data_IF_828651197019
#
_entry.id   IF_828651197019
#
_cell.length_a   1.000
_cell.length_b   1.000
_cell.length_c   1.000
_cell.angle_alpha   90.00
_cell.angle_beta   90.00
_cell.angle_gamma   90.00
#
_symmetry.space_group_name_H-M   'P 1'
#
loop_
_entity.id
_entity.type
_entity.pdbx_description
1 polymer ?
#
# COMPACT_ATOMS: atom_id res chain seq x y z
N UNK A 1 0.30 18.02 -0.41
CA UNK A 1 0.46 17.20 0.13
C UNK A 1 1.97 16.39 0.28
N UNK A 2 2.31 15.37 1.36
CA UNK A 2 3.56 14.93 1.23
C UNK A 2 3.12 13.44 0.55
N UNK A 3 3.60 13.43 -0.66
CA UNK A 3 3.88 12.30 -1.31
C UNK A 3 4.05 11.29 -1.11
N UNK A 4 5.20 11.08 -0.12
CA UNK A 4 5.83 9.91 0.65
C UNK A 4 6.13 10.53 2.15
N UNK A 5 6.28 9.34 2.55
CA UNK A 5 6.22 8.67 4.34
C UNK A 5 7.26 7.27 4.37
N UNK A 6 8.16 8.01 5.60
CA UNK A 6 9.12 6.70 6.18
C UNK A 6 9.03 6.69 7.68
N UNK A 7 8.06 7.44 8.23
CA UNK A 7 7.67 6.94 9.60
C UNK A 7 6.40 6.29 9.78
N UNK A 8 6.18 5.73 10.58
CA UNK A 8 4.94 5.25 11.04
C UNK A 8 4.31 5.78 12.67
N UNK A 9 3.27 6.07 12.68
CA UNK A 9 3.51 6.83 14.15
C UNK A 9 1.92 5.73 14.68
N UNK A 10 1.97 5.29 15.98
CA UNK A 10 1.63 4.82 16.88
C UNK A 10 1.04 5.23 17.76
N UNK A 11 -0.32 5.10 18.68
CA UNK A 11 -0.82 5.48 19.60
C UNK A 11 -1.98 4.84 20.13
N UNK A 12 -1.38 4.79 21.34
CA UNK A 12 -1.67 3.52 22.01
C UNK A 12 -3.28 3.69 22.76
N UNK A 13 -3.99 4.52 22.77
CA UNK A 13 -5.41 5.23 22.81
C UNK A 13 -5.35 6.40 22.26
N UNK A 14 -7.33 5.78 21.83
CA UNK A 14 -7.76 7.45 21.33
C UNK A 14 -7.74 8.90 22.19
N UNK A 15 -7.72 8.99 23.11
CA UNK A 15 -6.56 10.16 23.79
C UNK A 15 -5.73 11.13 23.29
N UNK A 16 -4.70 9.49 23.38
CA UNK A 16 -3.54 9.93 23.19
C UNK A 16 -3.43 10.32 21.51
N UNK A 17 -3.94 10.05 20.99
CA UNK A 17 -4.28 10.10 19.18
C UNK A 17 -4.86 11.81 19.00
N UNK A 18 -5.92 11.99 19.49
CA UNK A 18 -6.66 13.06 19.60
C UNK A 18 -5.85 14.38 20.31
N UNK A 19 -5.06 14.00 21.33
CA UNK A 19 -4.08 15.30 22.32
C UNK A 19 -3.00 14.85 21.17
N UNK A 20 -2.83 14.39 20.09
CA UNK A 20 -1.37 14.25 19.44
C UNK A 20 0.14 13.99 20.46
N UNK A 21 -0.05 13.40 21.89
CA UNK A 21 0.68 12.59 22.60
C UNK A 21 0.88 11.06 23.08
N UNK A 22 2.45 11.13 23.65
CA UNK A 22 2.53 9.66 23.99
C UNK A 22 2.37 8.89 22.43
N UNK A 23 3.05 9.00 21.96
CA UNK A 23 2.92 8.36 20.33
C UNK A 23 4.55 7.61 20.47
N UNK A 24 4.40 6.47 19.68
CA UNK A 24 5.61 6.04 19.20
C UNK A 24 5.67 5.80 17.69
N UNK A 25 7.12 6.53 17.77
CA UNK A 25 7.13 6.57 16.10
C UNK A 25 8.21 5.22 15.44
N UNK A 26 8.01 4.74 14.35
CA UNK A 26 8.54 3.50 13.68
C UNK A 26 9.40 3.77 12.15
N UNK A 27 10.60 4.66 12.47
CA UNK A 27 11.32 4.97 11.34
C UNK A 27 11.86 3.36 9.99
N UNK A 28 10.96 3.69 8.87
CA UNK A 28 11.33 2.38 8.07
C UNK A 28 12.39 2.68 7.00
N UNK A 29 12.48 4.11 7.06
CA UNK A 29 12.90 4.35 6.04
C UNK A 29 14.26 5.55 5.97
N UNK A 30 15.51 5.50 6.01
CA UNK A 30 15.95 6.56 6.00
C UNK A 30 15.76 8.04 5.16
N UNK A 31 14.94 7.80 4.41
CA UNK A 31 14.83 9.33 3.87
C UNK A 31 13.59 9.34 3.08
N UNK A 32 13.34 10.00 2.77
CA UNK A 32 11.75 10.32 1.73
C UNK A 32 11.79 9.60 0.04
N UNK A 33 13.42 9.71 -0.23
CA UNK A 33 13.77 8.96 -1.32
C UNK A 33 13.98 7.85 -1.30
N UNK A 34 14.37 6.97 -0.30
CA UNK A 34 15.25 5.66 -0.41
C UNK A 34 13.72 4.62 -0.93
N UNK A 35 14.24 3.23 -1.27
CA UNK A 35 13.10 2.64 -2.18
C UNK A 35 12.28 1.85 -1.00
N UNK A 36 12.56 2.00 0.41
CA UNK A 36 11.59 1.52 1.31
C UNK A 36 10.83 2.34 1.72
N UNK A 37 10.79 3.91 1.16
CA UNK A 37 9.82 4.79 1.04
C UNK A 37 8.32 4.51 0.99
N UNK A 38 7.04 4.95 1.85
CA UNK A 38 5.76 4.47 1.14
C UNK A 38 5.84 6.11 -0.09
N UNK A 39 4.96 4.98 -0.96
CA UNK A 39 4.06 6.60 -1.91
C UNK A 39 2.53 6.42 -2.01
N UNK A 40 2.33 7.53 -1.44
CA UNK A 40 1.02 7.72 -1.83
C UNK A 40 0.49 7.87 -0.11
N UNK A 41 -1.46 8.13 -0.63
CA UNK A 41 -1.89 7.54 0.96
C UNK A 41 -2.38 6.29 1.47
N UNK A 42 -1.71 5.61 0.56
CA UNK A 42 -2.29 4.37 1.06
C UNK A 42 -1.57 3.02 1.87
N UNK A 43 -1.76 2.96 2.87
CA UNK A 43 -1.04 1.65 3.68
C UNK A 43 -2.06 1.24 5.01
N UNK A 44 -1.70 -0.27 5.27
CA UNK A 44 -2.59 -1.00 6.22
C UNK A 44 -1.38 -1.29 7.42
N UNK A 45 -2.12 -1.38 8.35
CA UNK A 45 -1.19 -2.16 9.40
C UNK A 45 -2.03 -3.45 9.51
N UNK A 46 -1.46 -4.51 9.25
CA UNK A 46 -1.99 -6.24 9.72
C UNK A 46 -1.64 -6.55 10.09
N UNK A 47 -1.85 -7.63 11.16
CA UNK A 47 -1.00 -8.31 12.21
C UNK A 47 0.57 -7.31 12.98
N UNK A 48 1.80 -7.92 12.83
CA UNK A 48 2.80 -7.37 13.04
C UNK A 48 3.51 -6.38 11.89
N UNK A 49 2.71 -6.29 10.75
CA UNK A 49 3.49 -5.50 9.73
C UNK A 49 2.65 -4.32 9.36
N UNK A 50 3.54 -3.46 8.75
CA UNK A 50 2.58 -2.22 7.79
C UNK A 50 3.08 -2.62 6.05
N UNK A 51 1.94 -2.64 5.95
CA UNK A 51 1.57 -3.01 4.10
C UNK A 51 1.94 -1.49 3.35
N UNK A 52 2.22 -1.94 2.61
CA UNK A 52 2.42 -0.24 1.77
C UNK A 52 2.97 -0.24 0.10
N UNK A 53 2.46 0.91 -0.55
CA UNK A 53 3.50 1.45 -1.61
C UNK A 53 4.16 1.63 -1.93
N UNK A 54 5.49 0.88 -2.40
CA UNK A 54 6.90 0.77 -2.62
C UNK A 54 7.27 2.22 -3.20
N UNK A 55 8.07 3.13 -2.80
CA UNK A 55 8.76 4.26 -3.61
C UNK A 55 9.02 3.82 -4.84
N UNK A 56 8.26 4.67 -6.06
CA UNK A 56 8.18 4.41 -7.51
C UNK A 56 8.66 3.21 -7.97
N UNK A 57 7.54 2.43 -7.40
CA UNK A 57 7.96 0.87 -8.23
C UNK A 57 6.19 0.37 -8.67
N UNK A 58 6.51 -0.54 -9.00
CA UNK A 58 5.31 -1.76 -8.87
C UNK A 58 5.84 -2.83 -7.89
N UNK A 59 6.00 -2.22 -6.95
CA UNK A 59 5.82 -2.97 -5.20
C UNK A 59 5.50 -3.24 -4.37
N UNK A 60 4.80 -3.92 -3.63
CA UNK A 60 4.43 -3.78 -1.98
C UNK A 60 4.98 -4.00 -1.46
N UNK A 61 5.91 -3.35 -0.36
CA UNK A 61 6.34 -3.37 0.92
C UNK A 61 6.02 -3.89 2.21
N UNK A 62 6.29 -4.83 2.53
CA UNK A 62 6.02 -5.19 4.23
C UNK A 62 7.58 -5.00 5.45
N UNK A 63 6.93 -3.84 6.04
CA UNK A 63 7.50 -3.54 6.91
C UNK A 63 7.10 -3.96 8.24
N UNK A 64 8.08 -5.12 8.76
CA UNK A 64 8.03 -5.43 10.22
C UNK A 64 8.32 -4.67 11.45
N UNK A 65 7.32 -4.23 12.23
CA UNK A 65 7.61 -3.84 13.37
C UNK A 65 8.29 -4.05 14.64
N UNK A 66 8.69 -5.65 14.58
CA UNK A 66 9.56 -6.18 15.63
C UNK A 66 10.95 -6.27 15.00
N UNK A 67 11.37 -6.73 13.93
CA UNK A 67 12.95 -6.95 13.14
C UNK A 67 13.01 -5.79 12.69
N UNK A 68 12.15 -4.67 12.50
CA UNK A 68 12.54 -3.76 11.51
C UNK A 68 12.81 -4.23 9.91
N UNK A 69 12.57 -5.02 9.59
CA UNK A 69 12.82 -5.65 8.11
C UNK A 69 11.99 -5.52 7.08
N UNK A 70 12.13 -5.30 5.91
CA UNK A 70 11.28 -4.51 5.32
C UNK A 70 11.72 -5.70 3.68
N UNK A 71 10.39 -5.84 3.37
CA UNK A 71 10.21 -7.24 2.14
C UNK A 71 9.68 -6.88 1.28
N UNK A 72 9.32 -7.21 0.09
CA UNK A 72 8.75 -6.87 -0.97
C UNK A 72 8.00 -7.90 -1.92
N UNK A 73 7.02 -7.39 -2.94
CA UNK A 73 6.55 -7.93 -3.47
C UNK A 73 6.26 -7.10 -5.06
N UNK A 74 6.77 -7.57 -5.98
CA UNK A 74 5.97 -7.03 -7.07
C UNK A 74 4.46 -7.28 -7.88
N UNK A 75 4.16 -6.49 -7.61
CA UNK A 75 2.72 -6.88 -8.06
C UNK A 75 2.58 -7.92 -9.78
N UNK A 76 1.82 -8.39 -9.97
CA UNK A 76 1.43 -8.71 -11.58
C UNK A 76 0.39 -8.18 -12.22
N UNK A 77 1.34 -8.15 -13.81
CA UNK A 77 0.51 -7.29 -14.66
C UNK A 77 1.66 -6.81 -15.24
N UNK A 78 1.21 -6.40 -16.70
CA UNK A 78 2.27 -5.65 -17.68
C UNK A 78 2.13 -3.74 -17.54
N UNK A 79 3.07 -3.59 -17.09
CA UNK A 79 3.05 -2.02 -17.01
C UNK A 79 1.70 -1.44 -16.20
N UNK A 80 2.22 -2.24 -14.72
CA UNK A 80 1.63 -1.68 -12.97
C UNK A 80 1.92 -0.25 -12.88
N UNK A 81 0.82 0.38 -12.59
CA UNK A 81 0.97 1.80 -12.35
C UNK A 81 1.96 1.85 -10.77
N UNK A 82 2.27 3.34 -11.30
CA UNK A 82 3.26 4.21 -10.14
C UNK A 82 3.52 5.24 -10.69
N UNK A 83 4.00 5.98 -9.71
CA UNK A 83 4.37 7.22 -9.96
C UNK A 83 3.27 8.22 -10.68
N UNK A 84 2.33 8.39 -9.97
CA UNK A 84 0.63 8.82 -10.69
C UNK A 84 0.23 8.50 -11.71
N UNK A 85 0.74 7.42 -12.39
CA UNK A 85 0.20 7.13 -13.28
C UNK A 85 -1.44 6.22 -13.57
N UNK A 86 -1.71 5.81 -12.85
CA UNK A 86 -3.12 5.69 -12.40
C UNK A 86 -3.28 5.90 -11.00
N UNK A 87 -3.26 7.29 -10.77
CA UNK A 87 -3.98 7.07 -9.53
C UNK A 87 -5.70 7.22 -9.43
N UNK A 88 -5.94 7.03 -8.23
CA UNK A 88 -7.74 7.19 -8.42
C UNK A 88 -7.92 8.92 -8.43
N UNK A 89 -9.38 9.24 -8.81
CA UNK A 89 -10.01 10.20 -9.16
C UNK A 89 -9.22 11.05 -10.61
N UNK A 90 -10.22 11.25 -11.36
CA UNK A 90 -9.46 11.60 -12.60
C UNK A 90 -9.25 13.15 -12.41
N UNK A 91 -9.67 14.04 -11.54
CA UNK A 91 -9.46 15.47 -11.50
C UNK A 91 -8.06 15.62 -10.33
N UNK A 92 -6.97 14.77 -10.72
CA UNK A 92 -5.82 15.26 -9.22
C UNK A 92 -6.40 15.06 -7.78
N UNK A 93 -6.93 14.58 -7.63
CA UNK A 93 -8.13 15.17 -6.17
C UNK A 93 -7.15 13.46 -5.15
N UNK A 94 -6.70 12.69 -5.78
CA UNK A 94 -6.26 11.34 -5.46
C UNK A 94 -4.58 11.36 -5.63
N UNK A 95 -3.78 12.14 -5.60
CA UNK A 95 -2.54 11.58 -6.39
C UNK A 95 -1.67 10.94 -5.45
N UNK A 96 -0.96 9.98 -6.49
CA UNK A 96 0.21 8.94 -6.09
C UNK A 96 -0.34 7.67 -5.39
N UNK A 97 -2.08 8.04 -5.74
CA UNK A 97 -2.71 7.00 -5.01
C UNK A 97 -2.88 5.51 -5.92
N UNK A 98 -1.81 4.98 -6.86
CA UNK A 98 -1.18 3.82 -8.05
C UNK A 98 -1.95 2.47 -7.65
N UNK A 99 -1.64 2.15 -6.36
CA UNK A 99 -1.62 1.36 -5.22
C UNK A 99 -2.20 1.56 -4.20
N UNK A 100 -3.22 0.56 -3.67
CA UNK A 100 -4.04 1.01 -2.78
C UNK A 100 -3.84 -0.27 -1.97
N UNK A 101 -4.13 -0.39 -0.43
CA UNK A 101 -3.57 -1.82 0.05
C UNK A 101 -4.66 -1.68 1.26
N UNK A 102 -5.30 -2.63 1.06
CA UNK A 102 -7.03 -2.99 1.64
C UNK A 102 -6.57 -4.56 2.65
N UNK A 103 -7.51 -4.62 3.97
CA UNK A 103 -7.34 -5.24 4.61
C UNK A 103 -9.07 -5.53 4.85
N UNK A 104 -9.55 -7.15 5.11
CA UNK A 104 -10.85 -7.31 5.18
C UNK A 104 -10.68 -8.45 5.98
N UNK A 105 -11.78 -9.50 6.52
CA UNK A 105 -12.25 -10.56 6.68
C UNK A 105 -11.74 -11.90 6.58
N UNK A 106 -10.86 -11.69 5.19
CA UNK A 106 -10.45 -12.47 4.45
C UNK A 106 -9.12 -12.64 4.04
N UNK A 107 -8.37 -11.16 4.45
CA UNK A 107 -6.89 -11.10 4.18
C UNK A 107 -6.43 -10.01 3.79
N UNK A 108 -5.22 -9.66 2.97
CA UNK A 108 -4.68 -8.25 2.63
C UNK A 108 -4.50 -8.37 1.34
N UNK A 109 -4.99 -7.00 0.37
CA UNK A 109 -5.42 -7.29 -0.50
C UNK A 109 -4.48 -5.71 -1.30
N UNK A 110 -4.27 -6.25 -2.88
CA UNK A 110 -3.91 -4.74 -3.29
C UNK A 110 -4.86 -4.65 -4.39
N UNK A 111 -5.11 -3.31 -4.52
CA UNK A 111 -5.95 -2.41 -5.65
C UNK A 111 -5.09 -1.88 -6.51
N UNK A 112 -4.91 -1.63 -7.94
CA UNK A 112 -4.25 -1.23 -8.00
C UNK A 112 -4.41 -0.73 -9.38
N UNK A 113 -3.96 -0.71 -10.88
CA UNK A 113 -3.94 -0.79 -12.48
C UNK A 113 -2.63 -1.15 -13.20
N UNK A 114 -2.77 -2.01 -14.59
CA UNK A 114 -1.88 -1.79 -15.51
C UNK A 114 -2.26 -1.59 -17.17
N UNK A 115 -1.18 -1.27 -17.44
CA UNK A 115 -1.51 -0.84 -18.63
C UNK A 115 -2.03 -2.28 -19.67
N UNK A 116 -2.04 -3.17 -19.45
CA UNK A 116 -2.25 -4.59 -19.93
C UNK A 116 -3.77 -4.50 -19.98
N UNK A 117 -4.20 -4.31 -18.61
CA UNK A 117 -6.11 -4.12 -18.36
C UNK A 117 -6.30 -2.66 -18.74
N UNK A 118 -6.12 -1.87 -19.76
CA UNK A 118 -6.32 -0.86 -20.03
C UNK A 118 -6.88 0.76 -19.02
N UNK A 119 -5.96 0.28 -18.01
CA UNK A 119 -5.73 0.94 -16.50
C UNK A 119 -6.95 0.73 -15.62
N UNK A 120 -7.60 -0.32 -15.99
CA UNK A 120 -8.96 -0.81 -14.84
C UNK A 120 -8.64 -1.52 -13.96
N UNK A 121 -9.23 -1.47 -12.78
CA UNK A 121 -8.79 -2.04 -11.42
C UNK A 121 -8.51 -3.28 -11.70
N UNK A 122 -7.19 -3.75 -10.95
CA UNK A 122 -6.49 -5.13 -10.73
C UNK A 122 -6.46 -5.50 -9.46
N UNK A 123 -7.04 -6.62 -8.66
CA UNK A 123 -6.65 -6.75 -7.29
C UNK A 123 -6.30 -8.17 -6.88
N UNK A 124 -5.17 -7.63 -6.14
CA UNK A 124 -4.20 -9.31 -6.00
C UNK A 124 -4.15 -9.77 -4.32
N UNK A 125 -4.21 -10.82 -4.21
CA UNK A 125 -4.54 -11.10 -2.64
C UNK A 125 -2.82 -11.25 -2.66
N UNK A 126 -2.89 -10.64 -1.75
CA UNK A 126 -1.19 -10.76 -0.51
C UNK A 126 -1.26 -11.67 0.63
N UNK A 127 -0.05 -12.68 0.72
CA UNK A 127 -0.28 -13.65 1.85
C UNK A 127 1.38 -13.45 2.43
N UNK A 128 1.62 -13.51 3.51
CA UNK A 128 2.76 -13.29 4.00
C UNK A 128 3.41 -15.33 4.48
N UNK A 129 4.16 -15.60 4.20
CA UNK A 129 4.85 -16.82 4.23
C UNK A 129 6.01 -16.71 5.76
N UNK A 130 5.30 -16.56 6.87
CA UNK A 130 6.04 -17.17 8.27
C UNK A 130 7.16 -17.94 7.97
N UNK A 131 7.71 -19.13 7.20
CA UNK A 131 8.73 -20.11 7.24
C UNK A 131 9.48 -19.52 6.07
N UNK A 132 9.16 -18.71 5.22
CA UNK A 132 10.43 -18.36 4.96
C UNK A 132 10.45 -16.77 4.47
N UNK A 133 9.82 -16.48 5.02
CA UNK A 133 9.93 -14.61 5.55
C UNK A 133 9.46 -13.75 4.28
N UNK A 134 8.76 -14.51 3.52
CA UNK A 134 8.89 -13.46 2.25
C UNK A 134 7.02 -13.12 1.91
N UNK A 135 6.59 -12.92 1.73
CA UNK A 135 5.47 -11.32 0.57
C UNK A 135 4.97 -11.97 -0.66
N UNK A 136 3.86 -12.69 -0.72
CA UNK A 136 3.84 -13.29 -1.93
C UNK A 136 2.22 -12.80 -2.69
N UNK A 137 2.38 -12.89 -4.06
CA UNK A 137 0.78 -12.82 -4.21
C UNK A 137 0.69 -13.78 -4.73
N UNK A 138 -0.68 -14.33 -4.01
CA UNK A 138 -1.11 -15.48 -4.14
C UNK A 138 -2.71 -15.40 -5.72
N UNK A 139 -3.13 -14.75 -5.77
CA UNK A 139 -4.39 -14.81 -6.41
C UNK A 139 -4.26 -13.21 -6.96
N UNK A 140 -4.78 -12.84 -8.30
CA UNK A 140 -5.18 -11.93 -9.08
C UNK A 140 -6.30 -11.76 -10.01
N UNK A 141 -7.12 -10.81 -10.00
CA UNK A 141 -8.50 -10.36 -10.48
C UNK A 141 -8.55 -9.44 -11.36
N UNK A 142 -8.33 -9.60 -12.60
CA UNK A 142 -9.03 -7.78 -13.73
C UNK A 142 -10.22 -7.58 -13.14
N UNK A 143 -10.50 -6.63 -13.36
CA UNK A 143 -12.22 -6.03 -13.02
C UNK A 143 -11.96 -5.09 -14.26
N UNK A 144 -13.19 -4.08 -14.65
CA UNK A 144 -13.85 -3.61 -15.80
C UNK A 144 -13.87 -2.14 -15.62
N UNK A 145 -13.33 -2.01 -13.99
CA UNK A 145 -14.05 0.00 -13.84
C UNK A 145 -12.50 0.34 -14.18
N UNK A 146 -12.53 1.80 -14.65
CA UNK A 146 -11.47 2.38 -14.96
C UNK A 146 -11.34 3.12 -13.30
N UNK A 147 -9.46 3.16 -13.05
CA UNK A 147 -9.62 3.81 -11.59
C UNK A 147 -9.43 4.66 -10.97
N UNK A 148 -9.13 5.56 -12.48
CA UNK A 148 -9.41 7.63 -12.16
C UNK A 148 -10.72 7.39 -12.52
N UNK A 149 -12.08 6.73 -12.97
CA UNK A 149 -13.02 7.52 -12.69
C UNK A 149 -13.76 7.34 -11.44
N UNK A 150 -12.98 6.38 -10.47
CA UNK A 150 -13.61 5.95 -9.26
C UNK A 150 -12.55 7.20 -8.27
N UNK A 151 -13.44 7.62 -6.82
CA UNK A 151 -12.23 8.32 -5.93
C UNK A 151 -11.80 7.18 -5.14
N UNK A 152 -12.11 6.26 -4.56
CA UNK A 152 -11.63 4.89 -3.48
C UNK A 152 -12.31 3.82 -4.04
N UNK A 153 -11.64 2.78 -3.67
CA UNK A 153 -11.95 1.73 -3.19
C UNK A 153 -11.65 0.92 -2.03
N UNK A 154 -12.54 -0.20 -1.55
CA UNK A 154 -11.90 -0.96 -0.45
C UNK A 154 -13.01 -2.44 -0.82
N UNK A 155 -12.24 -3.31 -0.03
CA UNK A 155 -12.26 -4.47 0.18
C UNK A 155 -13.24 -4.94 1.24
N UNK A 156 -14.20 -5.51 1.74
CA UNK A 156 -15.57 -5.98 2.41
C UNK A 156 -16.06 -7.88 2.31
N UNK A 157 -16.00 -9.03 3.18
CA UNK A 157 -17.03 -9.96 2.98
C UNK A 157 -18.01 -10.13 4.24
#
# INVERSE_FOLDING_TARGET
>A
GHTHGNVLRVYQSYENFMASTNHRDFTFAPSYTHPNTIEGPSAVLYGEALYYHCYRSADVCRYDLKTNGVKRVTLPGNGVGFNNKFPYCYYDCRSHSDVDLEADETGLWAIYATVGNHGNLVVSRLVWDDQHQTLNVSQTWETRVFKKAVTNAFMVC
#
